data_IF_042778045819
#
_entry.id   IF_042778045819
#
_cell.length_a   1.000
_cell.length_b   1.000
_cell.length_c   1.000
_cell.angle_alpha   90.00
_cell.angle_beta   90.00
_cell.angle_gamma   90.00
#
_symmetry.space_group_name_H-M   'P 1'
#
loop_
_entity.id
_entity.type
_entity.pdbx_description
1 polymer ?
#
# COMPACT_ATOMS: atom_id res chain seq x y z
N UNK A 1 15.78 4.31 20.53
CA UNK A 1 14.82 3.51 19.69
C UNK A 1 13.64 3.26 20.09
N UNK A 2 12.48 4.05 19.38
CA UNK A 2 11.38 4.60 20.03
C UNK A 2 10.33 3.02 19.81
N UNK A 3 10.48 2.30 20.23
CA UNK A 3 9.41 1.08 20.22
C UNK A 3 7.91 1.18 19.86
N UNK A 4 7.58 3.01 20.14
CA UNK A 4 6.14 2.46 20.13
C UNK A 4 5.89 2.75 18.29
N UNK A 5 7.23 3.83 17.69
CA UNK A 5 7.36 3.84 16.64
C UNK A 5 6.89 2.73 15.54
N UNK A 6 7.97 1.79 16.37
CA UNK A 6 8.20 0.02 15.01
C UNK A 6 6.71 -0.66 15.48
N UNK A 7 5.95 -0.29 16.46
CA UNK A 7 4.83 -0.85 16.79
C UNK A 7 4.13 -0.76 15.84
N UNK A 8 3.30 0.69 15.57
CA UNK A 8 2.83 1.47 15.12
C UNK A 8 3.36 1.63 13.42
N UNK A 9 4.60 0.98 12.74
CA UNK A 9 4.87 1.25 11.60
C UNK A 9 4.45 -0.71 11.26
N UNK A 10 4.49 -1.43 12.21
CA UNK A 10 4.00 -2.95 12.17
C UNK A 10 2.57 -3.34 12.02
N UNK A 11 1.72 -2.53 12.67
CA UNK A 11 0.20 -2.46 12.68
C UNK A 11 -0.26 -1.76 11.64
N UNK A 12 0.92 -1.05 10.91
CA UNK A 12 0.75 -0.67 9.62
C UNK A 12 0.63 -1.50 8.33
N UNK A 13 1.93 -2.45 8.29
CA UNK A 13 2.04 -2.76 7.56
C UNK A 13 1.40 -4.36 7.24
N UNK A 14 0.56 -4.99 8.63
CA UNK A 14 -0.20 -5.59 8.50
C UNK A 14 -1.89 -5.38 7.99
N UNK A 15 -1.88 -3.73 8.74
CA UNK A 15 -3.39 -2.81 7.80
C UNK A 15 -3.04 -3.33 6.30
N UNK A 16 -2.30 -3.02 5.53
CA UNK A 16 -1.46 -2.39 3.81
C UNK A 16 -1.68 -4.33 3.42
N UNK A 17 -1.49 -5.37 4.25
CA UNK A 17 -1.46 -6.72 3.75
C UNK A 17 -2.97 -7.41 3.72
N UNK A 18 -3.46 -6.75 4.84
CA UNK A 18 -4.93 -7.11 4.90
C UNK A 18 -5.79 -6.71 3.41
N UNK A 19 -5.13 -5.03 3.38
CA UNK A 19 -6.15 -4.33 2.60
C UNK A 19 -5.67 -4.93 1.23
N UNK A 20 -4.45 -5.48 0.72
CA UNK A 20 -4.14 -6.45 -0.41
C UNK A 20 -4.77 -7.79 -0.16
N UNK A 21 -5.13 -7.97 0.61
CA UNK A 21 -6.08 -9.52 0.30
C UNK A 21 -7.19 -9.06 0.25
N UNK A 22 -7.92 -8.24 0.94
CA UNK A 22 -9.18 -7.80 0.47
C UNK A 22 -9.42 -7.49 -1.18
N UNK A 23 -8.29 -6.28 -1.44
CA UNK A 23 -8.37 -6.29 -2.71
C UNK A 23 -8.52 -7.74 -3.86
N UNK A 24 -7.46 -8.25 -3.83
CA UNK A 24 -7.35 -9.40 -4.67
C UNK A 24 -8.19 -10.16 -4.33
N UNK A 25 -9.81 -10.70 -3.39
CA UNK A 25 -10.42 -11.10 -3.23
C UNK A 25 -11.70 -10.24 -4.25
N UNK A 26 -12.05 -9.00 -3.90
CA UNK A 26 -12.86 -8.82 -4.55
C UNK A 26 -12.06 -8.41 -6.01
N UNK A 27 -11.33 -8.22 -6.59
CA UNK A 27 -10.67 -8.51 -7.95
C UNK A 27 -11.30 -9.84 -8.48
N UNK A 28 -11.24 -10.89 -8.00
CA UNK A 28 -11.83 -11.98 -8.48
C UNK A 28 -13.75 -12.29 -8.99
N UNK A 29 -14.09 -11.17 -7.76
CA UNK A 29 -15.66 -11.41 -7.67
C UNK A 29 -16.49 -10.06 -8.43
N UNK A 30 -15.48 -9.10 -8.67
CA UNK A 30 -16.14 -8.15 -9.74
C UNK A 30 -15.58 -7.95 -10.96
N UNK A 31 -16.16 -9.01 -11.94
CA UNK A 31 -15.63 -8.61 -13.62
C UNK A 31 -15.39 -7.10 -13.84
N UNK A 32 -16.77 -7.10 -13.55
CA UNK A 32 -16.76 -5.25 -14.15
C UNK A 32 -15.89 -4.20 -13.44
N UNK A 33 -15.47 -4.57 -11.86
CA UNK A 33 -14.60 -3.43 -11.38
C UNK A 33 -12.75 -4.03 -11.27
N UNK A 34 -12.60 -5.39 -11.65
CA UNK A 34 -11.48 -6.07 -11.68
C UNK A 34 -9.82 -4.76 -11.74
N UNK A 35 -9.90 -4.38 -12.79
CA UNK A 35 -8.76 -2.99 -12.89
C UNK A 35 -9.15 -2.76 -11.42
N UNK A 36 -9.72 -1.27 -11.20
CA UNK A 36 -9.86 -1.16 -10.23
C UNK A 36 -9.36 -1.64 -8.50
N UNK A 37 -9.65 -3.11 -8.60
CA UNK A 37 -9.47 -3.48 -7.15
C UNK A 37 -8.13 -4.16 -7.61
N UNK A 38 -7.61 -4.45 -8.94
CA UNK A 38 -6.13 -4.59 -8.98
C UNK A 38 -4.94 -3.25 -8.59
N UNK A 39 -4.94 -2.02 -9.18
CA UNK A 39 -4.84 -1.00 -8.58
C UNK A 39 -4.74 -0.55 -7.59
N UNK A 40 -5.73 -0.61 -6.55
CA UNK A 40 -5.64 -0.74 -5.60
C UNK A 40 -5.07 -1.86 -4.91
N UNK A 41 -4.77 -3.03 -4.62
CA UNK A 41 -4.09 -3.59 -4.37
C UNK A 41 -2.49 -3.97 -4.61
N UNK A 42 -2.06 -3.20 -5.72
CA UNK A 42 -0.72 -2.62 -6.07
C UNK A 42 -0.62 -1.20 -5.30
N UNK A 43 -1.15 -0.54 -5.30
CA UNK A 43 -0.93 0.22 -4.12
C UNK A 43 -0.72 -0.02 -2.42
N UNK A 44 -1.72 -1.28 -2.02
CA UNK A 44 -1.54 -1.72 -1.06
C UNK A 44 -0.55 -2.43 -0.50
N UNK A 45 -0.05 -3.10 -1.66
CA UNK A 45 1.46 -3.87 -1.57
C UNK A 45 2.85 -3.08 -1.66
N UNK A 46 2.78 -1.91 -2.40
CA UNK A 46 3.18 -0.94 -2.51
C UNK A 46 3.83 -0.13 -0.73
N UNK A 47 2.47 0.07 -0.36
CA UNK A 47 2.13 0.76 0.99
C UNK A 47 2.98 -0.44 2.11
N UNK A 48 2.80 -1.82 1.82
CA UNK A 48 3.34 -2.34 2.70
C UNK A 48 4.75 -2.37 2.74
N UNK A 49 5.27 -2.62 1.24
CA UNK A 49 6.91 -2.56 1.21
C UNK A 49 7.38 -0.39 1.62
N UNK A 50 6.60 -0.16 1.65
CA UNK A 50 6.92 1.15 2.09
C UNK A 50 7.21 1.19 3.69
N UNK A 51 6.15 0.70 4.23
CA UNK A 51 6.41 0.77 5.79
C UNK A 51 7.05 -0.64 6.30
N UNK A 52 7.91 -1.37 5.51
CA UNK A 52 9.15 -2.45 5.65
C UNK A 52 10.09 -1.72 5.60
N UNK A 53 9.87 -0.60 4.49
CA UNK A 53 11.37 -0.03 4.41
C UNK A 53 11.76 0.81 5.87
N UNK A 54 10.49 1.58 5.76
CA UNK A 54 10.63 2.50 7.57
C UNK A 54 10.81 1.71 8.23
N UNK A 55 10.77 0.43 8.66
CA UNK A 55 10.78 -0.30 9.78
C UNK A 55 12.97 -0.75 9.61
N UNK A 56 12.93 -0.93 8.31
CA UNK A 56 14.76 -1.43 8.27
C UNK A 56 15.71 -0.20 7.99
N UNK A 57 15.12 1.19 7.77
CA UNK A 57 15.40 2.30 8.58
C UNK A 57 15.41 2.95 9.71
N UNK A 58 14.45 2.67 10.22
CA UNK A 58 14.53 2.72 12.01
C UNK A 58 15.73 1.92 12.52
N UNK A 59 15.97 0.40 12.37
CA UNK A 59 16.38 -0.65 12.85
C UNK A 59 18.09 -0.43 12.26
N UNK A 60 18.04 0.98 11.57
CA UNK A 60 19.85 1.34 11.06
C UNK A 60 20.34 0.07 10.11
N UNK A 61 19.45 -0.55 9.48
CA UNK A 61 20.08 -1.47 8.04
C UNK A 61 19.56 -0.39 6.51
N UNK A 62 21.16 0.18 6.54
CA UNK A 62 21.26 0.30 5.30
C UNK A 62 20.32 2.18 5.20
N UNK A 63 20.71 2.72 6.06
CA UNK A 63 19.74 4.32 6.33
C UNK A 63 19.81 4.97 5.08
N UNK A 64 21.03 5.24 4.03
CA UNK A 64 20.99 5.98 3.15
C UNK A 64 20.10 4.92 2.23
N UNK A 65 20.06 4.13 2.02
CA UNK A 65 19.42 3.56 0.81
C UNK A 65 18.05 3.05 1.07
N UNK A 66 17.63 2.95 2.07
CA UNK A 66 16.32 2.65 2.98
C UNK A 66 15.56 3.99 3.08
N UNK A 67 16.09 5.06 3.27
CA UNK A 67 15.58 6.56 2.97
C UNK A 67 15.13 6.70 1.67
N UNK A 68 16.21 6.39 0.51
CA UNK A 68 15.53 6.83 -0.75
C UNK A 68 14.81 5.55 -1.50
N UNK A 69 14.95 4.56 -0.92
CA UNK A 69 14.31 3.15 -1.15
C UNK A 69 12.37 3.49 -0.71
N UNK A 70 12.29 4.34 0.47
CA UNK A 70 10.96 4.87 1.18
C UNK A 70 10.30 5.69 0.50
N UNK A 71 11.27 6.42 -0.27
CA UNK A 71 10.61 8.05 -0.34
C UNK A 71 10.01 7.38 -1.72
N UNK A 72 10.96 6.98 -3.00
CA UNK A 72 10.29 6.26 -4.14
C UNK A 72 9.09 5.39 -4.11
N UNK A 73 9.02 4.70 -3.37
CA UNK A 73 8.13 3.82 -2.90
C UNK A 73 6.57 4.64 -2.42
N UNK A 74 7.06 5.34 -1.67
CA UNK A 74 5.54 5.95 -1.54
C UNK A 74 5.11 6.82 -2.40
N UNK A 75 6.15 8.16 -3.31
CA UNK A 75 5.39 8.27 -4.40
C UNK A 75 4.81 7.79 -5.45
N UNK A 76 5.40 6.39 -5.83
CA UNK A 76 4.46 5.57 -6.69
C UNK A 76 3.23 5.11 -6.29
N UNK A 77 3.38 4.41 -4.59
CA UNK A 77 1.73 4.40 -4.11
C UNK A 77 1.05 5.14 -4.05
N UNK A 78 1.69 6.76 -3.86
CA UNK A 78 0.48 8.15 -3.84
C UNK A 78 0.00 7.97 -5.78
N UNK A 79 0.97 8.06 -6.38
CA UNK A 79 0.50 8.09 -8.10
C UNK A 79 -0.46 6.80 -8.32
N UNK A 80 -0.11 5.90 -7.79
CA UNK A 80 -1.14 4.48 -8.30
C UNK A 80 -2.48 4.92 -7.62
N UNK A 81 -2.46 5.37 -6.20
CA UNK A 81 -4.07 5.89 -5.17
C UNK A 81 -4.82 6.74 -5.86
N UNK A 82 -3.58 8.14 -6.81
CA UNK A 82 -4.15 9.25 -7.34
C UNK A 82 -5.39 8.49 -8.86
N UNK A 83 -4.83 7.67 -9.72
CA UNK A 83 -5.16 6.57 -10.86
C UNK A 83 -6.48 6.31 -10.01
N UNK A 84 -6.19 5.46 -9.59
CA UNK A 84 -7.40 4.69 -8.54
C UNK A 84 -8.54 5.70 -8.00
N UNK A 85 -8.29 6.95 -7.92
CA UNK A 85 -9.67 7.58 -7.55
C UNK A 85 -10.22 8.23 -8.31
N UNK A 86 -9.47 7.90 -9.53
CA UNK A 86 -10.32 8.75 -11.00
C UNK A 86 -10.73 7.82 -11.60
N UNK A 87 -9.80 6.98 -11.98
CA UNK A 87 -11.14 5.34 -12.28
C UNK A 87 -11.94 5.23 -11.39
N UNK A 88 -12.23 4.86 -9.81
CA UNK A 88 -12.97 4.76 -8.85
C UNK A 88 -14.52 5.22 -9.43
N UNK A 89 -14.47 6.64 -9.51
CA UNK A 89 -15.11 7.53 -9.74
C UNK A 89 -16.20 7.52 -11.14
N UNK A 90 -14.87 7.26 -11.84
CA UNK A 90 -15.86 6.83 -13.32
C UNK A 90 -16.56 5.28 -13.59
N UNK A 91 -16.20 4.62 -12.76
CA UNK A 91 -16.59 2.65 -12.46
C UNK A 91 -18.13 3.28 -11.53
N UNK A 92 -18.14 4.22 -11.25
CA UNK A 92 -20.23 3.66 -10.35
C UNK A 92 -19.48 2.36 -9.23
N UNK A 93 -18.35 2.05 -8.81
CA UNK A 93 -18.34 0.97 -7.80
C UNK A 93 -18.86 1.34 -6.52
N UNK A 94 -20.00 0.51 -6.17
CA UNK A 94 -20.52 0.54 -5.02
C UNK A 94 -19.76 -0.55 -4.40
N UNK A 95 -18.98 -0.39 -2.89
CA UNK A 95 -18.34 -1.22 -2.49
C UNK A 95 -19.37 -2.32 -2.00
N UNK A 96 -18.96 -3.42 -2.08
CA UNK A 96 -19.94 -4.68 -1.67
C UNK A 96 -19.23 -5.03 -0.20
#
# INVERSE_FOLDING_TARGET
MNLILIFVDFIGILGFIIACIYAYRNYHLTRFASQVWFIFGMAMALGALWASATLFNISGFYPSFMNEARDCLFCIMIGILVVFSIISNKSEIKPV
#
